data_IF_188444361280
#
_entry.id   IF_188444361280
#
_cell.length_a   1.000
_cell.length_b   1.000
_cell.length_c   1.000
_cell.angle_alpha   90.00
_cell.angle_beta   90.00
_cell.angle_gamma   90.00
#
_symmetry.space_group_name_H-M   'P 1'
#
loop_
_entity.id
_entity.type
_entity.pdbx_description
1 polymer ?
#
# COMPACT_ATOMS: atom_id res chain seq x y z
N UNK A 1 16.47 -0.51 16.92
CA UNK A 1 14.79 0.41 16.64
C UNK A 1 13.99 -0.36 15.81
N UNK A 2 12.74 -0.84 16.47
CA UNK A 2 11.78 -1.78 15.40
C UNK A 2 11.24 -0.63 14.63
N UNK A 3 10.99 -0.40 13.41
CA UNK A 3 10.76 0.61 12.32
C UNK A 3 9.52 1.91 12.83
N UNK A 4 8.87 1.35 14.36
CA UNK A 4 7.90 2.36 14.20
C UNK A 4 6.27 1.78 13.93
N UNK A 5 6.40 0.61 13.01
CA UNK A 5 4.96 0.25 12.28
C UNK A 5 4.42 -0.73 13.23
N UNK A 6 3.02 -0.41 13.82
CA UNK A 6 2.67 -1.49 14.68
C UNK A 6 1.83 -2.46 13.75
N UNK A 7 1.95 -2.74 13.10
CA UNK A 7 0.87 -3.61 12.11
C UNK A 7 1.59 -3.53 10.49
N UNK A 8 2.85 -4.31 10.75
CA UNK A 8 3.21 -5.12 9.36
C UNK A 8 3.42 -6.79 9.23
N UNK A 9 2.64 -7.02 8.38
CA UNK A 9 3.06 -8.59 8.05
C UNK A 9 3.33 -8.92 6.37
N UNK A 10 3.92 -10.46 6.76
CA UNK A 10 4.03 -10.97 5.35
C UNK A 10 3.10 -12.18 4.87
N UNK A 11 3.36 -12.75 3.54
CA UNK A 11 2.24 -13.95 3.14
C UNK A 11 3.30 -14.27 1.77
N UNK A 12 3.95 -15.90 2.41
CA UNK A 12 4.92 -16.02 0.72
C UNK A 12 4.10 -17.90 0.99
N UNK A 13 4.61 -18.44 -0.27
CA UNK A 13 4.53 -19.89 -0.68
C UNK A 13 4.93 -20.49 0.80
N UNK A 14 5.83 -20.36 1.38
CA UNK A 14 6.34 -21.07 2.35
C UNK A 14 5.39 -21.58 4.09
N UNK A 15 4.37 -20.42 4.35
CA UNK A 15 3.46 -20.62 5.23
C UNK A 15 2.38 -21.53 5.07
N UNK A 16 2.09 -21.98 5.64
CA UNK A 16 0.83 -22.83 5.83
C UNK A 16 -0.14 -22.19 5.70
N UNK A 17 -1.29 -22.75 5.10
CA UNK A 17 -2.50 -22.15 4.32
C UNK A 17 -3.82 -21.29 5.69
N UNK A 18 -3.39 -22.05 6.82
CA UNK A 18 -4.28 -21.65 7.62
C UNK A 18 -3.23 -20.45 8.28
N UNK A 19 -2.12 -20.47 8.59
CA UNK A 19 -0.91 -18.69 8.63
C UNK A 19 -1.64 -17.98 7.43
N UNK A 20 -2.02 -18.11 6.18
CA UNK A 20 -2.32 -17.21 5.69
C UNK A 20 -3.67 -16.47 5.70
N UNK A 21 -4.31 -17.30 5.72
CA UNK A 21 -5.79 -17.00 5.91
C UNK A 21 -6.28 -16.03 7.51
N UNK A 22 -4.83 -16.11 8.20
CA UNK A 22 -5.15 -15.53 9.33
C UNK A 22 -4.29 -13.84 8.86
N UNK A 23 -3.72 -14.11 8.08
CA UNK A 23 -2.89 -12.66 7.71
C UNK A 23 -3.77 -11.96 7.02
N UNK A 24 -4.67 -12.86 6.01
CA UNK A 24 -5.30 -11.98 5.00
C UNK A 24 -6.54 -11.79 5.47
N UNK A 25 -6.93 -12.30 6.96
CA UNK A 25 -8.35 -11.99 7.29
C UNK A 25 -7.82 -10.52 8.21
N UNK A 26 -6.55 -10.60 9.05
CA UNK A 26 -6.32 -9.66 9.58
C UNK A 26 -6.27 -8.76 8.82
N UNK A 27 -5.24 -8.55 7.10
CA UNK A 27 -5.35 -7.37 6.65
C UNK A 27 -6.54 -6.84 6.35
N UNK A 28 -7.75 -7.76 6.14
CA UNK A 28 -8.96 -7.09 5.23
C UNK A 28 -9.67 -6.39 6.94
N UNK A 29 -9.72 -6.98 8.12
CA UNK A 29 -10.29 -6.11 9.51
C UNK A 29 -9.33 -4.92 9.35
N UNK A 30 -8.16 -4.70 8.98
CA UNK A 30 -7.54 -3.14 9.37
C UNK A 30 -6.62 -3.43 10.12
N UNK A 31 -6.58 -4.67 10.97
CA UNK A 31 -5.29 -5.13 12.17
C UNK A 31 -4.32 -4.92 11.55
N UNK A 32 -4.01 -4.90 10.11
CA UNK A 32 -2.68 -4.72 9.44
C UNK A 32 -2.32 -3.38 8.50
N UNK A 33 -2.01 -2.87 8.37
CA UNK A 33 -1.67 -1.70 7.61
C UNK A 33 -1.00 -2.36 6.48
N UNK A 34 -0.21 -2.54 6.77
CA UNK A 34 0.75 -3.02 5.76
C UNK A 34 1.09 -4.72 5.24
N UNK A 35 0.66 -5.42 4.41
CA UNK A 35 0.71 -6.28 3.83
C UNK A 35 2.13 -6.77 2.67
N UNK A 36 2.96 -8.00 3.00
CA UNK A 36 4.33 -7.45 2.10
C UNK A 36 3.65 -9.51 1.64
N UNK A 37 3.73 -9.61 0.12
CA UNK A 37 3.59 -10.45 -0.75
C UNK A 37 4.36 -10.61 -2.00
N UNK A 38 3.78 -12.05 -2.32
CA UNK A 38 4.58 -12.59 -3.98
C UNK A 38 3.44 -12.43 -4.77
N UNK A 39 3.84 -12.44 -5.99
CA UNK A 39 2.27 -12.89 -6.95
C UNK A 39 1.40 -13.47 -6.86
N UNK A 40 1.81 -14.73 -6.18
CA UNK A 40 1.12 -15.82 -6.80
C UNK A 40 0.15 -15.98 -5.68
N UNK A 41 0.83 -15.06 -4.26
CA UNK A 41 -0.08 -15.11 -2.81
C UNK A 41 -0.93 -14.30 -2.95
N UNK A 42 -0.52 -13.14 -3.86
CA UNK A 42 -1.11 -11.72 -3.96
C UNK A 42 -2.54 -11.90 -4.57
N UNK A 43 -2.84 -12.88 -5.27
CA UNK A 43 -3.85 -13.41 -5.83
C UNK A 43 -4.91 -13.99 -5.26
N UNK A 44 -6.05 -13.01 -4.88
CA UNK A 44 -7.09 -13.26 -4.00
C UNK A 44 -7.55 -12.40 -3.13
N UNK A 45 -6.37 -11.72 -3.00
CA UNK A 45 -6.36 -10.64 -2.02
C UNK A 45 -7.45 -9.69 -2.38
N UNK A 46 -8.78 -9.65 -2.26
CA UNK A 46 -9.77 -8.60 -2.38
C UNK A 46 -10.24 -7.93 -1.10
N UNK A 47 -9.34 -6.65 -0.72
CA UNK A 47 -9.28 -5.47 0.03
C UNK A 47 -9.57 -4.25 -0.57
N UNK A 48 -11.12 -3.93 -0.15
CA UNK A 48 -11.38 -2.46 -0.69
C UNK A 48 -10.60 -1.34 -0.26
N UNK A 49 -10.28 -1.62 0.88
CA UNK A 49 -9.09 -0.40 1.35
C UNK A 49 -7.85 -0.24 0.47
N UNK A 50 -7.53 -0.72 0.13
CA UNK A 50 -6.20 -0.74 -0.24
C UNK A 50 -6.13 0.98 -1.33
N UNK A 51 -5.31 1.47 -0.86
CA UNK A 51 -5.20 2.80 -1.63
C UNK A 51 -3.15 2.65 -2.04
N UNK A 52 -2.53 1.89 -1.78
CA UNK A 52 -1.33 2.25 -1.86
C UNK A 52 -1.25 0.75 -2.59
N UNK A 53 -0.23 0.58 -3.68
CA UNK A 53 0.40 -0.75 -4.34
C UNK A 53 1.85 -0.80 -4.33
N UNK A 54 2.65 -0.67 -3.92
CA UNK A 54 4.30 -0.82 -4.07
C UNK A 54 4.36 -2.00 -4.83
N UNK A 55 5.27 -1.93 -5.72
CA UNK A 55 5.96 -2.94 -6.45
C UNK A 55 7.45 -2.61 -6.03
N UNK A 56 7.88 -3.70 -4.89
CA UNK A 56 9.57 -3.57 -4.52
C UNK A 56 10.48 -3.75 -5.67
N UNK A 57 10.01 -5.09 -6.10
CA UNK A 57 10.77 -5.87 -7.30
C UNK A 57 9.60 -5.55 -9.02
N UNK A 58 10.16 -5.37 -9.58
CA UNK A 58 9.50 -4.79 -10.83
C UNK A 58 8.98 -6.14 -11.77
N UNK A 59 7.47 -6.46 -11.58
CA UNK A 59 7.07 -7.40 -12.39
C UNK A 59 8.13 -7.49 -14.08
N UNK A 60 8.22 -8.62 -14.69
CA UNK A 60 8.83 -8.62 -15.94
C UNK A 60 7.91 -8.76 -17.29
N UNK A 61 6.11 -8.59 -17.17
CA UNK A 61 5.54 -8.76 -18.10
C UNK A 61 4.41 -7.17 -17.45
N UNK A 62 4.08 -6.83 -18.68
CA UNK A 62 2.97 -5.79 -18.39
C UNK A 62 1.66 -6.20 -17.51
N UNK A 63 1.23 -7.56 -18.04
CA UNK A 63 0.37 -8.02 -17.66
C UNK A 63 -0.08 -8.49 -16.10
N UNK A 64 1.58 -9.00 -15.64
CA UNK A 64 1.64 -8.97 -14.05
C UNK A 64 1.32 -7.35 -13.63
N UNK A 65 2.14 -6.66 -14.25
CA UNK A 65 2.10 -5.36 -13.66
C UNK A 65 0.62 -4.53 -13.33
N UNK A 66 -0.19 -4.83 -14.37
CA UNK A 66 -1.62 -4.69 -14.60
C UNK A 66 -2.33 -5.63 -12.83
N UNK A 67 -2.55 -6.75 -13.18
CA UNK A 67 -2.73 -7.59 -12.00
C UNK A 67 -2.33 -6.88 -10.68
N UNK A 68 -1.06 -6.30 -10.53
CA UNK A 68 -0.35 -5.65 -9.23
C UNK A 68 -1.20 -4.39 -9.01
N UNK A 69 -1.65 -3.72 -9.95
CA UNK A 69 -1.53 -2.39 -9.99
C UNK A 69 -3.00 -2.25 -9.78
N UNK A 70 -4.01 -3.30 -10.56
CA UNK A 70 -5.00 -3.46 -10.11
C UNK A 70 -5.71 -4.37 -8.81
N UNK A 71 -4.78 -3.88 -7.46
CA UNK A 71 -5.10 -4.39 -6.25
C UNK A 71 -5.57 -3.41 -5.48
N UNK A 72 -5.47 -1.79 -5.92
CA UNK A 72 -6.39 -0.61 -5.36
C UNK A 72 -7.26 -0.09 -6.38
N UNK A 73 -7.89 0.73 -6.14
CA UNK A 73 -8.64 1.95 -6.72
C UNK A 73 -10.14 1.15 -7.10
N UNK A 74 -10.50 0.18 -6.27
CA UNK A 74 -11.84 -0.09 -5.90
C UNK A 74 -12.90 0.64 -6.12
N UNK A 75 -14.07 0.56 -6.47
CA UNK A 75 -15.74 1.17 -5.97
C UNK A 75 -15.25 2.65 -5.82
N UNK A 76 -14.53 3.41 -7.14
CA UNK A 76 -14.26 4.72 -6.99
C UNK A 76 -13.41 5.38 -6.32
N UNK A 77 -12.77 4.44 -5.40
CA UNK A 77 -11.68 5.16 -4.16
C UNK A 77 -10.00 5.21 -5.02
N UNK A 78 -9.80 6.38 -4.47
CA UNK A 78 -8.34 6.40 -5.00
C UNK A 78 -7.29 5.32 -4.58
N UNK A 79 -6.07 5.29 -5.97
CA UNK A 79 -5.05 4.68 -5.51
C UNK A 79 -3.96 4.79 -6.01
N UNK A 80 -2.61 4.63 -5.84
CA UNK A 80 -1.39 4.60 -6.01
C UNK A 80 -0.59 3.51 -6.34
N UNK A 81 -0.20 3.25 -7.80
CA UNK A 81 0.62 2.34 -8.03
C UNK A 81 2.28 2.73 -7.74
N UNK A 82 2.79 2.49 -6.96
CA UNK A 82 4.70 2.85 -6.72
C UNK A 82 5.60 1.82 -7.45
N UNK A 83 6.11 2.06 -8.12
CA UNK A 83 7.36 1.10 -8.58
C UNK A 83 8.39 1.14 -8.38
N UNK A 84 9.56 1.06 -7.48
CA UNK A 84 10.91 1.34 -7.16
C UNK A 84 11.46 0.53 -8.37
N UNK A 85 12.64 1.42 -8.67
CA UNK A 85 13.42 1.43 -10.09
C UNK A 85 15.15 1.48 -9.48
N UNK A 86 15.90 0.47 -9.10
CA UNK A 86 17.18 0.84 -8.83
C UNK A 86 18.50 0.11 -9.91
N UNK A 87 17.96 -0.32 -11.00
CA UNK A 87 18.93 -0.55 -12.14
C UNK A 87 18.26 0.24 -13.68
N UNK A 88 18.98 0.47 -14.06
CA UNK A 88 18.96 0.95 -15.88
C UNK A 88 18.39 -0.24 -16.54
N UNK A 89 18.44 -1.47 -16.31
CA UNK A 89 17.33 -2.76 -16.91
C UNK A 89 16.40 -2.81 -16.76
N UNK A 90 15.69 -2.20 -15.31
CA UNK A 90 14.68 -2.26 -14.82
C UNK A 90 13.21 -1.02 -14.92
N UNK A 91 14.37 0.35 -15.81
CA UNK A 91 14.10 1.56 -16.15
C UNK A 91 13.63 1.35 -17.92
N UNK A 92 14.70 -0.15 -17.99
CA UNK A 92 14.13 -0.33 -19.81
C UNK A 92 12.61 -1.02 -19.91
N UNK A 93 11.99 -2.18 -18.90
CA UNK A 93 11.57 -2.66 -18.87
C UNK A 93 10.24 -1.93 -18.59
N UNK A 94 10.30 -0.90 -17.36
CA UNK A 94 9.21 -0.04 -17.23
C UNK A 94 8.56 0.79 -18.65
N UNK A 95 9.60 0.92 -19.34
CA UNK A 95 9.61 1.80 -20.65
C UNK A 95 8.75 0.68 -21.71
N UNK A 96 9.12 -0.52 -21.71
CA UNK A 96 8.56 -1.76 -22.29
C UNK A 96 7.08 -1.79 -21.89
N UNK A 97 6.83 -1.90 -20.55
CA UNK A 97 5.53 -2.16 -19.73
C UNK A 97 4.76 -0.83 -20.29
N UNK A 98 5.16 0.11 -20.38
CA UNK A 98 4.23 1.56 -20.31
C UNK A 98 4.07 1.81 -22.31
N UNK A 99 4.56 1.30 -23.21
CA UNK A 99 4.65 0.96 -23.91
C UNK A 99 3.75 -0.05 -24.66
N UNK A 100 4.03 -1.28 -23.88
CA UNK A 100 2.47 -2.40 -24.33
C UNK A 100 1.72 -2.05 -23.42
N UNK A 101 1.47 -1.34 -22.58
CA UNK A 101 0.03 -1.00 -21.99
C UNK A 101 -0.98 -0.02 -22.18
N UNK A 102 0.19 1.36 -23.13
CA UNK A 102 -0.51 2.71 -23.45
C UNK A 102 -0.63 3.45 -22.20
N UNK A 103 -0.01 3.41 -21.20
CA UNK A 103 -0.16 4.14 -20.10
C UNK A 103 1.30 5.31 -20.06
N UNK A 104 0.60 6.31 -19.63
CA UNK A 104 1.82 7.19 -18.95
C UNK A 104 1.98 6.73 -17.54
N UNK A 105 3.24 6.30 -16.47
CA UNK A 105 4.04 6.55 -15.44
C UNK A 105 4.71 8.01 -15.04
N UNK A 106 4.36 8.44 -14.37
CA UNK A 106 5.12 9.17 -13.98
C UNK A 106 6.60 9.39 -13.02
N UNK A 107 7.79 9.67 -13.75
CA UNK A 107 8.96 9.37 -13.21
C UNK A 107 8.77 10.27 -11.49
N UNK A 108 8.85 10.12 -10.65
CA UNK A 108 8.89 10.85 -9.23
C UNK A 108 10.54 10.56 -8.27
N UNK A 109 11.15 11.91 -8.40
CA UNK A 109 12.47 11.61 -7.45
C UNK A 109 12.25 11.23 -5.59
N UNK A 110 11.05 11.74 -5.20
CA UNK A 110 10.84 11.85 -3.81
C UNK A 110 9.55 11.26 -3.88
N UNK A 111 8.96 10.72 -2.72
CA UNK A 111 7.59 9.89 -1.78
C UNK A 111 7.15 11.04 -1.70
N UNK A 112 7.91 12.39 -1.19
CA UNK A 112 7.43 13.85 -0.80
C UNK A 112 6.83 14.40 -1.83
N UNK A 113 7.22 14.32 -3.41
CA UNK A 113 6.26 14.59 -4.52
C UNK A 113 5.06 14.21 -4.41
N UNK A 114 4.75 12.94 -3.77
CA UNK A 114 3.58 12.32 -4.29
C UNK A 114 3.15 13.05 -3.40
N UNK A 115 1.18 13.87 -4.07
CA UNK A 115 0.38 14.55 -3.56
C UNK A 115 -0.82 13.18 -2.34
N UNK A 116 -1.03 13.78 -1.54
CA UNK A 116 -1.64 12.95 -0.61
C UNK A 116 -3.14 12.87 -1.17
N UNK A 117 -3.63 13.61 -2.13
CA UNK A 117 -5.06 13.41 -2.98
C UNK A 117 -5.05 12.71 -4.00
N UNK A 118 -4.11 11.89 -3.98
CA UNK A 118 -4.03 10.92 -5.26
C UNK A 118 -4.08 9.25 -4.35
N UNK A 119 -4.20 9.47 -3.18
CA UNK A 119 -3.78 7.87 -2.38
C UNK A 119 -4.76 8.62 -1.10
N UNK A 120 -5.29 9.20 -0.69
CA UNK A 120 -6.58 9.48 0.06
C UNK A 120 -7.24 10.23 -0.47
N UNK A 121 -8.56 9.35 0.37
CA UNK A 121 -10.22 9.96 0.23
C UNK A 121 -10.50 10.98 1.26
N UNK A 122 -11.62 11.58 0.60
CA UNK A 122 -12.01 12.50 1.99
C UNK A 122 -13.45 11.66 2.89
N UNK A 123 -12.99 10.87 2.39
CA UNK A 123 -13.97 9.86 3.58
C UNK A 123 -13.09 9.11 4.51
N UNK A 124 -11.83 9.51 4.75
CA UNK A 124 -11.11 8.63 6.13
C UNK A 124 -10.44 10.15 6.70
N UNK A 125 -11.04 11.43 6.47
CA UNK A 125 -10.79 12.03 7.65
C UNK A 125 -11.49 12.77 8.57
N UNK A 126 -12.68 11.76 9.27
CA UNK A 126 -13.43 11.08 10.28
C UNK A 126 -12.89 10.68 11.45
N UNK A 127 -11.76 10.16 11.33
CA UNK A 127 -11.19 9.24 11.96
C UNK A 127 -9.88 9.58 13.12
N UNK A 128 -9.40 11.17 12.86
CA UNK A 128 -8.48 11.94 13.59
C UNK A 128 -8.88 13.00 14.30
N UNK A 129 -10.17 13.03 14.75
CA UNK A 129 -10.98 14.42 15.47
C UNK A 129 -11.69 13.71 16.99
N UNK A 130 -10.65 12.83 17.65
CA UNK A 130 -11.48 12.17 19.30
C UNK A 130 -9.65 11.76 20.35
N UNK A 131 -9.14 12.28 20.04
CA UNK A 131 -7.61 12.48 21.28
C UNK A 131 -7.08 13.99 21.54
N UNK A 132 -7.60 14.84 21.54
CA UNK A 132 -7.12 15.85 22.19
C UNK A 132 -8.49 17.14 22.86
N UNK A 133 -8.96 16.87 23.60
CA UNK A 133 -9.71 17.68 24.76
C UNK A 133 -9.19 17.25 26.23
N UNK A 134 -8.75 18.16 26.76
CA UNK A 134 -8.74 18.42 28.18
C UNK A 134 -8.55 17.40 29.27
N UNK A 135 -7.48 17.47 30.08
CA UNK A 135 -7.48 17.70 31.47
C UNK A 135 -6.68 18.42 31.93
N UNK A 136 -6.35 19.67 31.90
CA UNK A 136 -5.97 20.73 32.67
C UNK A 136 -6.34 20.79 34.37
N UNK A 137 -5.67 19.98 35.31
CA UNK A 137 -6.81 19.69 36.76
C UNK A 137 -5.92 20.86 37.11
N UNK A 138 -6.33 21.93 38.26
CA UNK A 138 -5.72 22.94 38.51
C UNK A 138 -5.01 23.21 39.55
N UNK A 139 -4.12 24.16 39.79
CA UNK A 139 -3.22 24.37 40.20
C UNK A 139 -3.22 24.62 41.76
N UNK A 140 -2.12 24.00 42.68
CA UNK A 140 -2.69 23.88 44.36
C UNK A 140 -3.11 25.04 45.36
N UNK A 141 -3.57 24.54 46.08
CA UNK A 141 -3.99 25.39 47.25
C UNK A 141 -2.94 25.03 49.09
N UNK A 142 -1.90 25.85 49.13
CA UNK A 142 -1.44 26.21 50.52
C UNK A 142 -2.38 27.11 51.08
#
# INVERSE_FOLDING_TARGET
>A
MPLGYDAVNYSHSGLDEDEREKIFHSFRESGINFLITTDIMARGIDNPNVNVVINYDLPMKGESFLHRAGRGGRYGQKAICISILAEQRELQLMSDIMRQLAVEIKHIKSVADIPASEYVSDANEADTQDEDDEDEGPASLN
#
